data_IF_464416241015
#
_entry.id   IF_464416241015
#
_cell.length_a   1.000
_cell.length_b   1.000
_cell.length_c   1.000
_cell.angle_alpha   90.00
_cell.angle_beta   90.00
_cell.angle_gamma   90.00
#
_symmetry.space_group_name_H-M   'P 1'
#
loop_
_entity.id
_entity.type
_entity.pdbx_description
1 polymer ?
#
# COMPACT_ATOMS: atom_id res chain seq x y z
N UNK A 1 -8.65 11.30 4.34
CA UNK A 1 -9.01 10.95 5.41
C UNK A 1 -10.36 9.89 5.89
N UNK A 2 -11.35 9.83 4.95
CA UNK A 2 -12.50 8.87 5.29
C UNK A 2 -11.81 7.06 5.48
N UNK A 3 -10.81 7.02 4.47
CA UNK A 3 -9.92 5.81 4.67
C UNK A 3 -10.00 5.43 6.47
N UNK A 4 -9.27 6.03 6.84
CA UNK A 4 -9.18 6.18 8.30
C UNK A 4 -10.34 6.14 8.98
N UNK A 5 -11.46 7.20 9.01
CA UNK A 5 -12.49 6.94 9.64
C UNK A 5 -13.21 5.15 9.62
N UNK A 6 -13.49 4.92 8.76
CA UNK A 6 -14.02 3.86 8.40
C UNK A 6 -12.96 2.52 8.70
N UNK A 7 -12.07 2.27 8.94
CA UNK A 7 -11.30 1.29 9.32
C UNK A 7 -10.94 1.64 10.68
N UNK A 8 -10.66 2.77 11.15
CA UNK A 8 -10.97 2.56 12.70
C UNK A 8 -12.13 2.22 13.52
N UNK A 9 -13.09 2.86 12.93
CA UNK A 9 -14.61 2.00 13.27
C UNK A 9 -14.97 0.41 13.30
N UNK A 10 -14.34 0.12 11.90
CA UNK A 10 -14.00 -1.43 12.01
C UNK A 10 -12.76 -1.93 13.31
N UNK A 11 -11.68 -1.40 13.24
CA UNK A 11 -10.84 -1.77 13.84
C UNK A 11 -11.37 -1.72 15.74
N UNK A 12 -12.10 -0.72 15.89
CA UNK A 12 -12.54 -0.90 17.13
C UNK A 12 -13.70 -1.62 17.88
N UNK A 13 -14.49 -2.24 16.76
CA UNK A 13 -15.85 -3.06 16.87
C UNK A 13 -15.03 -4.04 17.26
N UNK A 14 -14.02 -5.17 15.77
CA UNK A 14 -13.78 -6.16 15.99
C UNK A 14 -12.60 -6.14 17.54
N UNK A 15 -12.05 -4.79 18.01
CA UNK A 15 -11.66 -5.15 19.22
C UNK A 15 -12.39 -5.50 21.01
N UNK A 16 -13.81 -4.67 20.35
CA UNK A 16 -14.60 -4.47 21.32
C UNK A 16 -15.63 -5.74 21.70
N UNK A 17 -15.53 -6.37 20.27
CA UNK A 17 -16.42 -7.45 19.99
C UNK A 17 -15.68 -9.00 20.20
N UNK A 18 -14.36 -8.71 20.68
CA UNK A 18 -13.42 -9.82 19.80
C UNK A 18 -13.56 -10.84 19.06
N UNK A 19 -13.58 -10.15 17.56
CA UNK A 19 -13.83 -10.86 16.92
C UNK A 19 -13.18 -10.32 15.22
N UNK A 20 -13.02 -11.47 13.94
CA UNK A 20 -12.08 -10.86 13.18
C UNK A 20 -12.66 -9.76 12.56
N UNK A 21 -11.74 -8.61 12.09
CA UNK A 21 -12.26 -7.54 11.32
C UNK A 21 -13.12 -8.00 10.25
N UNK A 22 -13.10 -9.04 9.22
CA UNK A 22 -14.04 -9.64 8.38
C UNK A 22 -15.00 -9.87 8.70
N UNK A 23 -15.37 -10.08 9.77
CA UNK A 23 -16.60 -10.66 10.26
C UNK A 23 -17.42 -9.87 10.76
N UNK A 24 -17.06 -8.16 11.53
CA UNK A 24 -17.85 -6.75 11.24
C UNK A 24 -18.36 -6.57 9.96
N UNK A 25 -17.17 -6.35 9.39
CA UNK A 25 -17.87 -6.06 7.99
C UNK A 25 -16.51 -5.98 6.89
N UNK A 26 -16.60 -6.73 5.86
CA UNK A 26 -16.01 -6.82 4.64
C UNK A 26 -14.95 -5.90 4.26
N UNK A 27 -14.03 -6.21 3.37
CA UNK A 27 -13.05 -5.30 3.09
C UNK A 27 -13.63 -4.95 1.47
N UNK A 28 -14.26 -5.59 0.91
CA UNK A 28 -15.15 -5.19 0.22
C UNK A 28 -15.82 -4.03 0.27
N UNK A 29 -16.91 -4.48 0.79
CA UNK A 29 -18.02 -3.39 1.50
C UNK A 29 -16.96 -1.77 2.14
N UNK A 30 -16.00 -2.65 2.66
CA UNK A 30 -15.58 -1.07 3.34
C UNK A 30 -14.81 -0.54 2.11
N UNK A 31 -14.57 -0.60 1.00
CA UNK A 31 -14.03 -0.41 -0.16
C UNK A 31 -14.77 0.56 -1.31
N UNK A 32 -16.24 -0.34 -0.98
CA UNK A 32 -17.02 0.45 -1.80
C UNK A 32 -17.78 1.57 -0.51
N UNK A 33 -17.53 1.42 0.48
CA UNK A 33 -17.99 2.96 1.41
C UNK A 33 -16.57 3.94 1.37
N UNK A 34 -15.91 3.77 1.33
CA UNK A 34 -14.71 4.86 1.18
C UNK A 34 -14.48 5.76 -0.06
N UNK A 35 -15.10 4.45 -1.53
CA UNK A 35 -15.63 4.99 -3.20
C UNK A 35 -16.55 5.98 -2.90
N UNK A 36 -17.90 5.67 -2.53
CA UNK A 36 -19.04 6.35 -2.25
C UNK A 36 -19.10 7.18 -1.36
N UNK A 37 -18.49 7.26 -0.66
CA UNK A 37 -19.05 8.34 0.60
C UNK A 37 -20.22 8.73 0.72
N UNK A 38 -21.20 7.51 1.41
CA UNK A 38 -22.35 7.77 1.81
C UNK A 38 -22.23 8.71 2.95
N UNK A 39 -23.69 9.51 3.10
CA UNK A 39 -23.93 10.85 3.83
C UNK A 39 -25.47 10.63 4.92
N UNK A 40 -25.91 9.45 4.52
CA UNK A 40 -27.11 9.01 4.71
C UNK A 40 -27.32 7.61 5.10
N UNK A 41 -28.22 7.41 5.98
CA UNK A 41 -28.68 5.86 6.18
C UNK A 41 -28.80 4.90 4.83
N UNK A 42 -29.77 5.83 3.97
CA UNK A 42 -30.26 4.83 3.11
C UNK A 42 -28.97 4.99 2.01
N UNK A 43 -28.05 5.85 1.92
CA UNK A 43 -27.11 5.73 0.67
C UNK A 43 -26.05 4.80 1.22
N UNK A 44 -25.93 4.56 2.84
CA UNK A 44 -25.16 3.29 3.11
C UNK A 44 -25.68 2.03 2.82
N UNK A 45 -27.08 1.79 2.74
CA UNK A 45 -27.42 0.46 2.57
C UNK A 45 -27.26 -0.12 1.38
N UNK A 46 -27.98 1.34 0.34
CA UNK A 46 -27.26 1.36 -0.93
C UNK A 46 -26.14 0.29 -1.80
N UNK A 47 -24.62 0.49 -0.57
CA UNK A 47 -23.73 -0.26 -0.58
C UNK A 47 -23.64 -1.47 -1.03
N UNK A 48 -23.51 -2.12 -2.31
CA UNK A 48 -23.28 -3.59 -2.76
C UNK A 48 -22.25 -4.59 -1.52
N UNK A 49 -23.01 -5.34 -0.61
CA UNK A 49 -22.79 -6.07 -0.14
C UNK A 49 -22.84 -5.90 1.81
N UNK A 50 -23.34 -4.87 1.75
CA UNK A 50 -23.59 -3.96 3.19
C UNK A 50 -24.77 -4.71 3.52
N UNK A 51 -24.16 -5.48 5.07
CA UNK A 51 -25.14 -6.25 5.53
C UNK A 51 -26.13 -5.26 6.39
N UNK A 52 -27.41 -5.86 6.57
CA UNK A 52 -28.52 -4.66 6.79
C UNK A 52 -28.78 -4.46 8.74
N UNK A 53 -27.83 -5.53 9.00
CA UNK A 53 -27.49 -5.24 10.70
C UNK A 53 -26.78 -4.32 11.21
N UNK A 54 -25.40 -3.92 10.05
CA UNK A 54 -24.97 -2.83 10.14
C UNK A 54 -25.64 -1.88 9.96
N UNK A 55 -26.06 -1.58 8.91
CA UNK A 55 -27.14 0.06 8.65
C UNK A 55 -27.87 0.27 10.41
N UNK A 56 -28.84 -0.94 10.05
CA UNK A 56 -29.90 -0.74 11.32
C UNK A 56 -28.87 -0.18 12.78
N UNK A 57 -27.89 -1.14 13.06
CA UNK A 57 -26.80 -1.04 14.50
C UNK A 57 -26.12 -0.39 15.13
N UNK A 58 -25.26 0.37 13.33
CA UNK A 58 -24.14 0.79 13.99
C UNK A 58 -23.81 1.68 12.77
N UNK A 59 -24.90 2.21 11.54
CA UNK A 59 -25.02 3.00 10.96
C UNK A 59 -24.70 4.52 11.14
N UNK A 60 -25.48 5.32 11.87
CA UNK A 60 -25.31 6.00 12.59
C UNK A 60 -23.41 6.57 12.83
N UNK A 61 -23.04 5.48 14.17
CA UNK A 61 -21.82 5.66 14.34
C UNK A 61 -20.71 5.70 13.31
N UNK A 62 -21.06 4.94 12.26
CA UNK A 62 -20.31 4.31 11.04
C UNK A 62 -20.48 6.26 10.00
N UNK A 63 -21.65 6.86 10.19
CA UNK A 63 -21.81 7.69 9.26
C UNK A 63 -20.82 9.12 9.96
N UNK A 64 -21.11 9.20 11.27
CA UNK A 64 -20.35 10.34 12.47
C UNK A 64 -18.61 9.80 11.90
N UNK A 65 -18.17 8.60 11.85
CA UNK A 65 -16.44 8.72 11.71
C UNK A 65 -16.49 8.76 10.32
N UNK A 66 -17.47 8.82 9.25
CA UNK A 66 -17.31 9.51 7.84
C UNK A 66 -17.49 10.82 7.91
N UNK A 67 -18.36 11.29 8.50
CA UNK A 67 -18.16 12.84 8.81
C UNK A 67 -16.90 13.27 9.61
N UNK A 68 -15.98 13.40 10.42
CA UNK A 68 -15.51 13.77 11.14
C UNK A 68 -14.23 14.03 10.23
N UNK A 69 -14.50 13.08 8.78
CA UNK A 69 -12.66 13.26 7.93
C UNK A 69 -12.40 14.39 7.58
N UNK A 70 -13.59 15.65 7.72
CA UNK A 70 -13.48 16.84 6.87
C UNK A 70 -13.37 16.78 5.24
N UNK A 71 -14.06 15.87 4.97
CA UNK A 71 -13.68 15.41 3.23
C UNK A 71 -15.35 16.71 2.47
N UNK A 72 -14.40 17.05 1.40
CA UNK A 72 -15.27 18.12 0.39
C UNK A 72 -16.29 17.41 0.01
N UNK A 73 -17.54 18.34 -0.27
CA UNK A 73 -18.60 17.93 -1.29
C UNK A 73 -18.71 18.64 -2.53
N UNK A 74 -18.26 17.91 -3.75
CA UNK A 74 -18.31 16.76 -3.57
C UNK A 74 -16.42 16.59 -3.82
N UNK A 75 -16.44 14.90 -3.41
CA UNK A 75 -15.45 14.22 -2.70
C UNK A 75 -13.89 14.49 -3.93
N UNK A 76 -12.81 15.16 -3.76
CA UNK A 76 -11.26 14.86 -4.52
C UNK A 76 -11.42 13.94 -5.21
N UNK A 77 -10.83 14.19 -6.86
CA UNK A 77 -10.25 12.36 -7.22
C UNK A 77 -9.47 12.00 -6.62
N UNK A 78 -9.23 10.60 -6.50
CA UNK A 78 -8.58 9.84 -5.77
C UNK A 78 -7.30 10.67 -5.96
N UNK A 79 -6.06 10.72 -5.77
CA UNK A 79 -4.52 10.59 -6.11
C UNK A 79 -4.38 10.07 -7.25
N UNK A 80 -3.78 10.49 -7.96
CA UNK A 80 -3.77 9.86 -9.11
C UNK A 80 -1.99 9.06 -9.18
N UNK A 81 -2.17 8.29 -8.64
CA UNK A 81 -0.65 6.96 -8.70
C UNK A 81 0.30 7.37 -9.78
N UNK A 82 1.35 8.04 -9.34
CA UNK A 82 2.31 8.67 -10.29
C UNK A 82 2.37 7.45 -10.77
N UNK A 83 2.78 7.57 -12.38
CA UNK A 83 2.75 6.75 -13.05
C UNK A 83 4.33 6.40 -12.89
N UNK A 84 5.07 4.87 -13.09
CA UNK A 84 6.50 4.69 -12.52
C UNK A 84 7.23 5.45 -13.71
N UNK A 85 8.26 6.23 -12.96
CA UNK A 85 9.06 7.10 -14.06
C UNK A 85 9.85 6.38 -15.09
N UNK A 86 9.42 6.24 -16.23
CA UNK A 86 10.08 5.23 -17.36
C UNK A 86 11.33 5.22 -17.19
N UNK A 87 12.20 6.19 -16.85
CA UNK A 87 13.82 6.02 -16.58
C UNK A 87 14.22 5.60 -15.77
N UNK A 88 13.44 5.89 -14.23
CA UNK A 88 13.60 5.24 -13.24
C UNK A 88 13.61 3.81 -13.72
N UNK A 89 12.44 3.13 -14.62
CA UNK A 89 12.26 1.43 -14.63
C UNK A 89 13.24 1.50 -15.33
N UNK A 90 13.93 1.36 -16.35
CA UNK A 90 14.69 1.03 -17.84
C UNK A 90 15.95 1.09 -16.49
N UNK A 91 16.40 1.97 -15.56
CA UNK A 91 17.50 1.78 -14.45
C UNK A 91 17.13 1.15 -13.81
N UNK A 92 16.19 0.91 -12.97
CA UNK A 92 15.80 -0.49 -11.90
C UNK A 92 16.33 -1.76 -12.88
N UNK A 93 15.98 -1.94 -14.32
CA UNK A 93 16.00 -2.97 -15.15
C UNK A 93 17.63 -3.71 -15.54
N UNK A 94 18.26 -2.25 -15.67
CA UNK A 94 19.55 -1.80 -15.48
C UNK A 94 20.77 -2.83 -14.34
N UNK A 95 20.28 -1.73 -13.02
CA UNK A 95 20.88 -2.92 -12.01
C UNK A 95 20.30 -4.12 -11.71
N UNK A 96 18.91 -4.78 -12.26
CA UNK A 96 18.52 -6.17 -11.99
C UNK A 96 19.62 -7.33 -13.13
N UNK A 97 20.17 -6.75 -14.24
CA UNK A 97 20.24 -7.62 -15.13
C UNK A 97 21.74 -7.36 -14.48
N UNK A 98 22.67 -6.70 -14.05
CA UNK A 98 23.72 -6.94 -13.27
C UNK A 98 23.92 -7.84 -12.08
N UNK A 99 23.10 -7.72 -11.46
CA UNK A 99 22.64 -8.25 -10.07
C UNK A 99 22.45 -10.06 -10.18
N UNK A 100 21.93 -9.84 -11.62
CA UNK A 100 21.79 -11.49 -12.30
C UNK A 100 22.64 -11.74 -13.27
N UNK A 101 23.99 -11.14 -13.29
CA UNK A 101 25.32 -11.52 -14.11
C UNK A 101 26.12 -12.03 -12.76
N UNK A 102 26.27 -11.22 -11.60
CA UNK A 102 26.94 -11.52 -10.45
C UNK A 102 26.70 -12.62 -9.46
N UNK A 103 24.83 -12.61 -9.45
CA UNK A 103 24.41 -13.95 -8.83
C UNK A 103 25.00 -15.19 -10.02
N UNK A 104 25.15 -15.78 -11.05
CA UNK A 104 25.45 -16.59 -11.92
C UNK A 104 26.85 -16.92 -11.57
N UNK A 105 27.83 -15.82 -11.70
CA UNK A 105 29.19 -15.74 -12.07
C UNK A 105 29.45 -16.10 -9.90
N UNK A 106 28.93 -16.05 -8.72
CA UNK A 106 28.65 -16.27 -7.69
C UNK A 106 28.17 -17.63 -7.54
N UNK A 107 27.35 -18.56 -8.13
CA UNK A 107 26.33 -19.25 -8.16
C UNK A 107 25.40 -18.90 -6.75
N UNK A 108 24.92 -17.86 -7.03
CA UNK A 108 24.19 -17.45 -5.80
C UNK A 108 22.71 -17.25 -6.32
N UNK A 109 21.51 -17.19 -5.58
CA UNK A 109 20.51 -17.01 -5.62
C UNK A 109 20.29 -15.20 -5.75
N UNK A 110 19.87 -14.43 -6.76
CA UNK A 110 19.84 -12.74 -6.94
C UNK A 110 19.45 -12.29 -5.57
N UNK A 111 18.27 -12.64 -5.04
CA UNK A 111 17.52 -11.85 -4.04
C UNK A 111 18.62 -12.31 -2.85
N UNK A 112 19.36 -12.62 -2.69
CA UNK A 112 20.86 -12.73 -1.50
C UNK A 112 21.56 -11.94 -1.73
N UNK A 113 21.93 -11.54 -3.09
CA UNK A 113 22.54 -10.29 -3.47
C UNK A 113 21.74 -8.68 -3.32
N UNK A 114 20.39 -8.49 -3.98
CA UNK A 114 19.53 -7.07 -3.60
C UNK A 114 18.54 -7.78 -4.08
N UNK A 115 17.28 -6.87 -3.42
CA UNK A 115 15.77 -7.29 -3.60
C UNK A 115 15.79 -6.20 -4.67
N UNK A 116 14.61 -6.11 -5.25
CA UNK A 116 13.68 -4.97 -5.71
C UNK A 116 13.70 -3.64 -5.34
N UNK A 117 13.65 -3.50 -3.86
CA UNK A 117 13.28 -2.67 -3.54
C UNK A 117 14.83 -1.49 -3.29
N UNK A 118 15.67 -2.68 -2.88
CA UNK A 118 17.00 -2.18 -2.76
C UNK A 118 17.81 -1.34 -4.07
N UNK A 119 17.53 -1.83 -5.19
CA UNK A 119 17.80 -1.12 -6.47
C UNK A 119 17.10 -0.24 -6.78
N UNK A 120 15.53 -0.50 -6.22
CA UNK A 120 14.29 1.01 -6.43
C UNK A 120 15.28 2.31 -5.15
N UNK A 121 15.72 2.37 -4.81
CA UNK A 121 16.56 2.84 -3.27
C UNK A 121 17.67 3.32 -4.22
N UNK A 122 18.42 2.49 -4.84
CA UNK A 122 19.26 2.61 -5.14
C UNK A 122 19.39 3.87 -6.44
N UNK A 123 18.55 3.55 -7.21
CA UNK A 123 17.97 4.44 -8.72
C UNK A 123 17.59 5.78 -8.13
N UNK A 124 16.82 5.73 -7.08
CA UNK A 124 15.98 7.20 -6.11
C UNK A 124 17.49 7.76 -5.57
N UNK A 125 18.85 7.68 -5.59
CA UNK A 125 19.90 8.27 -5.15
C UNK A 125 20.22 7.42 -3.85
N UNK A 126 19.58 6.87 -3.25
CA UNK A 126 19.61 6.53 -1.78
C UNK A 126 21.32 5.53 -1.35
N UNK A 127 22.11 6.00 -1.06
CA UNK A 127 23.72 5.25 -0.84
C UNK A 127 23.69 4.49 0.54
N UNK A 128 22.88 4.56 1.26
CA UNK A 128 22.83 4.58 2.75
C UNK A 128 21.65 2.78 2.09
N UNK A 129 22.01 1.82 1.45
CA UNK A 129 21.28 0.24 0.81
C UNK A 129 22.66 -0.90 1.75
N UNK A 130 21.86 -1.91 2.03
CA UNK A 130 22.51 -3.04 3.01
C UNK A 130 23.41 -3.65 1.70
N UNK A 131 23.11 -3.35 0.00
CA UNK A 131 24.03 -3.90 -1.04
C UNK A 131 25.57 -2.84 -1.03
N UNK A 132 25.86 -1.98 -0.53
CA UNK A 132 26.78 -1.18 -0.54
C UNK A 132 27.52 -1.43 0.93
N UNK A 133 27.50 -2.23 1.34
CA UNK A 133 28.35 -2.66 2.59
C UNK A 133 28.56 -3.79 2.56
N UNK A 134 30.09 -4.23 3.59
CA UNK A 134 30.40 -5.30 3.20
C UNK A 134 30.54 -6.20 2.50
N UNK A 135 30.30 -7.64 2.22
CA UNK A 135 30.70 -8.78 1.10
C UNK A 135 30.23 -8.31 -0.03
N UNK A 136 28.74 -7.85 0.28
CA UNK A 136 28.18 -7.52 -1.39
C UNK A 136 28.56 -6.40 -1.86
N UNK A 137 28.98 -5.24 -1.15
CA UNK A 137 29.72 -4.10 -1.87
C UNK A 137 30.82 -4.97 -2.77
N UNK A 138 31.64 -5.52 -2.65
CA UNK A 138 33.07 -6.01 -2.93
C UNK A 138 32.33 -7.10 -4.12
N UNK A 139 31.41 -7.85 -3.82
CA UNK A 139 30.70 -8.62 -4.77
C UNK A 139 29.95 -8.25 -6.13
N UNK A 140 29.17 -6.90 -6.13
CA UNK A 140 28.22 -6.40 -6.94
C UNK A 140 28.14 -5.05 -6.95
N UNK A 141 28.43 -4.53 -5.36
CA UNK A 141 27.83 -2.99 -4.93
C UNK A 141 28.75 -1.99 -6.27
N UNK A 142 30.20 -2.14 -6.17
CA UNK A 142 30.83 -1.44 -7.00
C UNK A 142 30.36 -1.96 -8.68
N UNK A 143 30.25 -2.64 -8.89
CA UNK A 143 29.60 -2.82 -10.89
C UNK A 143 28.16 -2.04 -10.80
N UNK A 144 27.23 -2.08 -9.84
CA UNK A 144 26.21 -1.19 -9.72
C UNK A 144 26.53 0.51 -9.91
N UNK A 145 26.92 0.79 -8.27
CA UNK A 145 27.65 2.39 -8.39
C UNK A 145 28.33 2.89 -9.82
N UNK A 146 28.66 1.93 -10.96
CA UNK A 146 29.40 2.30 -11.98
C UNK A 146 28.15 2.24 -13.44
N UNK A 147 27.34 1.64 -12.78
CA UNK A 147 25.61 1.86 -13.86
C UNK A 147 24.94 2.92 -13.70
N UNK A 148 25.01 3.94 -12.60
CA UNK A 148 24.25 4.56 -11.95
C UNK A 148 24.39 6.17 -13.00
#
# INVERSE_FOLDING_TARGET
MARRGALEWRERRAVDSNRPRGWILDDAVLREIILRLPRSLEALAQIPGMPPAVVKHSGEELLAQLRGADIPDPSPPPPRRARPDPAKAALVKTLAAIIQAAARELNLVPEVLATRRDLELLADGSRDVGLLRGWRRGAVGERLLAAL
#
